data_IF_479006440116
#
_entry.id   IF_479006440116
#
_cell.length_a   1.000
_cell.length_b   1.000
_cell.length_c   1.000
_cell.angle_alpha   90.00
_cell.angle_beta   90.00
_cell.angle_gamma   90.00
#
_symmetry.space_group_name_H-M   'P 1'
#
loop_
_entity.id
_entity.type
_entity.pdbx_description
1 polymer ?
#
# COMPACT_ATOMS: atom_id res chain seq x y z
N UNK A 1 -5.57 -22.37 4.75
CA UNK A 1 -4.89 -22.29 3.22
C UNK A 1 -4.08 -20.90 3.82
N UNK A 2 -2.85 -20.71 3.77
CA UNK A 2 -2.19 -20.14 3.38
C UNK A 2 -2.40 -19.89 1.84
N UNK A 3 -2.16 -18.07 1.40
CA UNK A 3 -2.41 -17.70 0.25
C UNK A 3 -1.02 -17.88 -0.36
N UNK A 4 -0.77 -18.64 -1.53
CA UNK A 4 0.36 -19.44 -1.89
C UNK A 4 1.29 -17.72 -2.89
N UNK A 5 2.33 -17.55 -1.79
CA UNK A 5 3.18 -16.59 -1.92
C UNK A 5 3.85 -16.51 -3.20
N UNK A 6 3.22 -16.23 -3.87
CA UNK A 6 3.88 -15.66 -5.39
C UNK A 6 5.30 -15.36 -5.07
N UNK A 7 6.28 -16.08 -5.47
CA UNK A 7 7.49 -15.66 -5.20
C UNK A 7 7.52 -14.15 -5.55
N UNK A 8 8.33 -13.28 -4.50
CA UNK A 8 8.49 -11.88 -4.55
C UNK A 8 9.48 -11.54 -5.61
N UNK A 9 10.19 -12.61 -6.44
CA UNK A 9 11.48 -12.89 -7.22
C UNK A 9 11.37 -12.79 -9.14
N UNK A 10 10.22 -12.77 -9.09
CA UNK A 10 9.67 -12.96 -10.34
C UNK A 10 9.27 -11.75 -10.77
N UNK A 11 10.33 -10.93 -11.83
CA UNK A 11 9.66 -9.72 -12.59
C UNK A 11 8.99 -9.88 -13.23
N UNK A 12 7.97 -10.91 -13.60
CA UNK A 12 7.09 -10.90 -14.48
C UNK A 12 5.59 -10.06 -13.41
N UNK A 13 6.04 -10.75 -12.00
CA UNK A 13 4.53 -10.20 -10.53
C UNK A 13 4.21 -9.00 -10.73
N UNK A 14 5.94 -8.28 -10.98
CA UNK A 14 6.09 -6.74 -11.28
C UNK A 14 5.57 -5.94 -11.75
N UNK A 15 5.83 -6.29 -13.25
CA UNK A 15 5.25 -6.04 -14.63
C UNK A 15 3.39 -5.75 -14.71
N UNK A 16 3.32 -6.89 -13.66
CA UNK A 16 2.07 -7.58 -13.21
C UNK A 16 0.89 -6.07 -12.44
N UNK A 17 1.97 -6.00 -11.25
CA UNK A 17 1.44 -4.50 -10.54
C UNK A 17 2.25 -3.08 -11.07
N UNK A 18 2.17 -3.10 -11.99
CA UNK A 18 3.03 -1.50 -12.87
C UNK A 18 1.48 -1.36 -13.77
N UNK A 19 1.11 -2.75 -14.09
CA UNK A 19 -0.29 -2.09 -15.22
C UNK A 19 -1.51 -2.75 -14.75
N UNK A 20 -1.40 -2.93 -12.90
CA UNK A 20 -2.79 -2.92 -12.20
C UNK A 20 -3.09 -1.90 -11.77
N UNK A 21 -4.34 -2.33 -11.45
CA UNK A 21 -5.45 -1.10 -10.79
C UNK A 21 -4.61 -0.64 -9.28
N UNK A 22 -4.58 0.37 -8.90
CA UNK A 22 -4.32 0.95 -7.26
C UNK A 22 -4.37 0.03 -6.56
N UNK A 23 -5.73 -0.54 -6.32
CA UNK A 23 -7.22 -1.65 -5.43
C UNK A 23 -5.89 -2.69 -5.58
N UNK A 24 -5.46 -3.38 -6.69
CA UNK A 24 -4.94 -4.56 -6.36
C UNK A 24 -3.41 -4.45 -5.76
N UNK A 25 -2.71 -3.63 -6.14
CA UNK A 25 -1.57 -3.17 -5.93
C UNK A 25 -1.51 -2.82 -4.04
N UNK A 26 -2.45 -2.32 -3.83
CA UNK A 26 -3.12 -1.95 -2.40
C UNK A 26 -3.30 -3.19 -1.50
N UNK A 27 -3.55 -4.44 -2.15
CA UNK A 27 -4.37 -5.31 -1.57
C UNK A 27 -3.27 -6.20 -1.61
N UNK A 28 -2.42 -6.09 -2.68
CA UNK A 28 -1.15 -7.04 -2.76
C UNK A 28 0.37 -6.51 -1.85
N UNK A 29 -0.13 -5.24 -1.14
CA UNK A 29 0.61 -4.66 -0.50
C UNK A 29 0.72 -4.77 0.90
N UNK A 30 -1.10 -5.03 1.32
CA UNK A 30 -1.63 -5.61 2.53
C UNK A 30 -0.98 -7.06 3.14
N UNK A 31 -1.74 -8.11 1.92
CA UNK A 31 -1.66 -9.19 2.07
C UNK A 31 0.49 -10.17 2.33
N UNK A 32 0.80 -8.96 1.93
CA UNK A 32 2.88 -8.85 2.60
C UNK A 32 3.10 -8.49 3.48
N UNK A 33 2.20 -7.39 4.57
CA UNK A 33 2.02 -7.30 5.54
C UNK A 33 3.00 -5.68 5.46
N UNK A 34 3.00 -5.09 4.27
CA UNK A 34 4.17 -3.96 3.99
C UNK A 34 3.11 -2.87 3.90
N UNK A 35 1.63 -2.90 4.40
CA UNK A 35 0.89 -1.83 4.74
C UNK A 35 -0.51 -2.00 5.77
N UNK A 36 -0.70 -1.53 7.00
CA UNK A 36 -1.59 -1.89 7.57
C UNK A 36 -3.27 -2.42 6.87
N UNK A 37 -3.79 -3.80 7.25
CA UNK A 37 -4.76 -3.59 6.42
C UNK A 37 -6.25 -3.19 7.04
N UNK A 38 -6.03 -1.93 8.04
CA UNK A 38 -6.86 -1.05 8.34
C UNK A 38 -6.56 -0.11 9.84
N UNK A 39 -7.19 0.36 10.57
CA UNK A 39 -7.40 1.66 11.76
C UNK A 39 -8.28 1.87 12.52
N UNK A 40 -8.04 1.82 13.62
CA UNK A 40 -8.95 2.74 14.38
C UNK A 40 -9.19 3.89 14.36
N UNK A 41 -10.67 4.55 14.78
CA UNK A 41 -10.17 6.20 14.33
C UNK A 41 -9.75 6.80 15.82
N UNK A 42 -9.10 7.85 16.27
CA UNK A 42 -8.81 8.10 17.55
C UNK A 42 -9.47 8.81 18.26
N UNK A 43 -11.03 9.50 17.57
CA UNK A 43 -11.89 9.89 18.49
C UNK A 43 -12.57 9.18 18.78
N UNK A 44 -13.18 7.82 17.85
CA UNK A 44 -14.21 7.05 18.52
C UNK A 44 -14.33 5.79 18.66
N UNK A 45 -13.21 5.51 17.92
CA UNK A 45 -12.48 4.01 17.98
C UNK A 45 -13.07 2.78 16.96
N UNK A 46 -14.10 3.50 16.11
CA UNK A 46 -14.35 2.72 15.04
C UNK A 46 -13.67 2.50 14.33
N UNK A 47 -13.74 1.44 13.23
CA UNK A 47 -13.15 0.97 12.38
C UNK A 47 -13.41 2.12 11.54
N UNK A 48 -11.76 2.39 10.54
CA UNK A 48 -11.72 3.46 9.66
C UNK A 48 -12.20 3.01 8.12
N UNK A 49 -12.59 3.70 7.09
CA UNK A 49 -13.28 2.80 5.83
C UNK A 49 -12.21 3.66 5.14
N UNK A 50 -12.05 2.09 3.64
CA UNK A 50 -10.86 2.58 3.10
C UNK A 50 -11.89 2.91 2.10
N UNK A 51 -11.33 4.64 1.36
CA UNK A 51 -11.92 5.34 0.34
C UNK A 51 -10.82 5.75 -0.85
N UNK A 52 -11.89 5.33 -2.01
CA UNK A 52 -10.89 6.11 -3.33
C UNK A 52 -11.03 8.01 -3.17
N UNK A 53 -9.59 8.31 -3.42
CA UNK A 53 -9.12 9.99 -3.27
C UNK A 53 -8.00 9.77 -5.18
N UNK A 54 -9.14 10.88 -5.91
CA UNK A 54 -8.37 11.07 -6.98
C UNK A 54 -6.86 11.79 -7.14
N UNK A 55 -7.00 12.43 -6.28
CA UNK A 55 -5.65 13.54 -6.17
C UNK A 55 -4.49 12.85 -5.23
N UNK A 56 -4.50 11.70 -5.01
CA UNK A 56 -3.04 10.94 -4.74
C UNK A 56 -2.69 9.96 -5.45
N UNK A 57 -1.47 9.54 -5.44
CA UNK A 57 -0.70 8.55 -6.00
C UNK A 57 -1.39 7.22 -6.16
N UNK A 58 -1.79 6.93 -4.73
CA UNK A 58 -2.06 5.12 -4.58
C UNK A 58 -3.36 5.09 -4.37
N UNK A 59 -4.18 6.52 -4.28
CA UNK A 59 -5.53 6.58 -4.60
C UNK A 59 -6.52 6.30 -3.53
N UNK A 60 -5.99 5.91 -2.72
CA UNK A 60 -6.83 5.54 -1.46
C UNK A 60 -6.52 6.56 0.11
N UNK A 61 -7.46 6.67 0.69
CA UNK A 61 -6.97 6.91 2.57
C UNK A 61 -8.46 6.06 3.03
N UNK A 62 -7.97 6.13 4.40
CA UNK A 62 -8.71 5.67 5.52
C UNK A 62 -9.36 6.91 6.13
N UNK A 63 -10.53 6.68 6.15
CA UNK A 63 -11.71 7.68 6.35
C UNK A 63 -12.65 7.01 7.81
N UNK A 64 -12.97 8.39 8.75
CA UNK A 64 -13.83 8.05 9.57
C UNK A 64 -14.16 8.95 9.64
N UNK A 65 -15.78 9.51 9.12
CA UNK A 65 -16.93 10.21 8.91
C UNK A 65 -17.84 10.16 9.90
N UNK A 66 -17.94 10.86 10.74
CA UNK A 66 -19.56 10.99 11.51
C UNK A 66 -20.51 11.89 11.64
N UNK A 67 -21.53 11.57 11.50
CA UNK A 67 -22.36 13.07 11.11
C UNK A 67 -23.47 13.37 12.90
N UNK A 68 -24.08 14.20 13.30
CA UNK A 68 -24.95 14.13 14.23
C UNK A 68 -23.98 14.76 15.50
N UNK A 69 -24.48 14.31 16.67
CA UNK A 69 -23.66 14.45 17.94
C UNK A 69 -22.30 13.98 18.19
N UNK A 70 -20.73 14.49 18.33
CA UNK A 70 -19.92 13.96 18.40
C UNK A 70 -18.96 14.14 16.89
N UNK A 71 -19.93 14.88 15.42
CA UNK A 71 -19.67 15.12 14.48
C UNK A 71 -18.06 15.27 14.25
N UNK A 72 -17.38 14.40 13.27
CA UNK A 72 -15.85 14.47 12.84
C UNK A 72 -15.60 13.77 11.15
N UNK A 73 -14.76 14.21 10.83
CA UNK A 73 -14.22 13.85 9.50
C UNK A 73 -12.35 13.40 9.56
N UNK A 74 -11.87 12.46 10.15
CA UNK A 74 -10.81 11.83 10.29
C UNK A 74 -10.37 11.27 8.86
N UNK A 75 -8.75 11.72 9.09
CA UNK A 75 -9.02 11.45 7.41
C UNK A 75 -7.10 10.40 8.00
N UNK A 76 -6.79 9.50 7.56
CA UNK A 76 -5.40 8.78 7.42
C UNK A 76 -4.92 8.20 6.35
N UNK A 77 -3.70 8.43 5.85
CA UNK A 77 -3.07 8.20 4.54
C UNK A 77 -3.05 6.37 4.47
N UNK A 78 -3.18 5.42 3.29
CA UNK A 78 -3.41 4.20 3.43
C UNK A 78 -1.43 3.94 3.65
N UNK A 79 -0.43 4.54 3.69
CA UNK A 79 0.78 4.20 4.18
C UNK A 79 0.55 4.85 5.13
N UNK A 80 0.17 5.05 6.11
CA UNK A 80 0.71 5.37 7.62
C UNK A 80 1.11 4.12 8.71
N UNK A 81 2.19 4.74 9.31
CA UNK A 81 2.85 4.03 9.85
C UNK A 81 3.72 2.69 8.98
N UNK A 82 3.44 2.72 8.12
CA UNK A 82 4.52 1.71 7.01
C UNK A 82 5.69 2.27 6.54
N UNK A 83 6.57 1.91 6.13
CA UNK A 83 7.98 2.30 5.38
C UNK A 83 7.71 3.40 4.35
N UNK A 84 6.32 3.20 3.39
CA UNK A 84 6.16 4.10 2.95
C UNK A 84 5.81 5.75 3.20
N UNK A 85 5.92 5.88 4.17
CA UNK A 85 4.26 6.83 5.02
C UNK A 85 5.12 8.34 4.61
N UNK A 86 6.05 8.56 3.92
CA UNK A 86 7.11 10.09 4.14
C UNK A 86 7.62 9.87 2.17
N UNK A 87 7.03 8.73 1.97
CA UNK A 87 7.69 8.63 0.04
C UNK A 87 6.51 9.42 -0.53
N UNK A 88 7.39 10.39 -1.12
CA UNK A 88 6.85 11.13 -2.37
C UNK A 88 6.28 10.45 -3.76
N UNK A 89 6.86 9.40 -3.27
CA UNK A 89 6.56 8.41 -4.91
C UNK A 89 5.82 7.28 -4.84
N UNK A 90 4.88 7.17 -5.90
CA UNK A 90 3.86 5.99 -5.79
C UNK A 90 4.05 4.79 -5.33
N UNK A 91 3.80 3.98 -4.78
CA UNK A 91 3.45 2.45 -3.96
C UNK A 91 4.67 1.72 -5.64
N UNK A 92 4.01 1.48 -6.38
CA UNK A 92 4.34 1.08 -7.50
C UNK A 92 5.49 1.02 -7.85
N UNK A 93 6.12 2.44 -7.92
CA UNK A 93 6.98 3.00 -8.68
C UNK A 93 8.64 2.84 -7.82
N UNK A 94 7.90 2.71 -5.98
CA UNK A 94 8.56 2.32 -4.91
C UNK A 94 9.40 0.47 -4.87
N UNK A 95 8.71 0.54 -5.25
CA UNK A 95 8.19 -1.32 -5.77
C UNK A 95 9.24 -2.00 -6.58
N UNK A 96 8.77 -1.05 -7.88
CA UNK A 96 9.93 -1.14 -9.37
C UNK A 96 11.66 -1.36 -8.88
N UNK A 97 11.95 0.17 -7.85
CA UNK A 97 13.09 0.31 -7.35
C UNK A 97 13.41 -0.63 -6.46
N UNK A 98 13.06 -1.59 -5.34
CA UNK A 98 13.29 -2.29 -4.78
C UNK A 98 13.90 -3.56 -5.53
N UNK A 99 13.05 -4.14 -6.68
CA UNK A 99 13.38 -5.33 -7.22
C UNK A 99 14.24 -5.16 -8.34
N UNK A 100 14.63 -3.50 -9.32
CA UNK A 100 15.70 -3.70 -10.25
C UNK A 100 17.04 -3.73 -9.16
N UNK A 101 16.86 -3.19 -7.66
CA UNK A 101 18.02 -3.28 -6.75
C UNK A 101 18.27 -4.71 -6.41
N UNK A 102 17.77 -5.55 -6.15
CA UNK A 102 17.92 -7.00 -6.20
C UNK A 102 18.27 -7.30 -7.61
N UNK A 103 18.02 -7.44 -8.60
CA UNK A 103 18.26 -8.29 -9.71
C UNK A 103 19.76 -7.59 -9.57
N UNK A 104 20.04 -6.09 -9.87
CA UNK A 104 21.16 -5.77 -10.34
C UNK A 104 22.61 -6.11 -9.04
N UNK A 105 22.17 -6.68 -7.78
CA UNK A 105 22.82 -7.37 -7.15
C UNK A 105 23.29 -8.53 -7.04
N UNK A 106 22.08 -9.35 -7.67
CA UNK A 106 22.41 -10.98 -8.23
C UNK A 106 23.52 -10.99 -9.51
N UNK A 107 23.27 -9.85 -10.56
CA UNK A 107 23.81 -10.27 -11.44
C UNK A 107 25.92 -9.67 -11.44
N UNK A 108 25.96 -8.91 -10.14
CA UNK A 108 26.55 -8.35 -9.79
C UNK A 108 27.86 -9.33 -8.86
N UNK A 109 26.76 -10.08 -8.82
CA UNK A 109 27.49 -11.21 -7.77
C UNK A 109 27.95 -13.01 -8.98
N UNK A 110 27.76 -12.58 -9.62
CA UNK A 110 27.79 -13.87 -10.77
C UNK A 110 28.66 -13.37 -11.86
N UNK A 111 29.31 -12.58 -11.83
CA UNK A 111 30.52 -11.88 -12.44
C UNK A 111 31.56 -12.38 -11.88
#
# INVERSE_FOLDING_TARGET
>A
MAPNSGNIQSLSTYHQLQTAEAKVVFQWCVDQGLIASGYKCPKCTRQMVLRPRRDISDGFNWVCRVHGQNAHHMKRSSRAGSWFERSNLPIPTILQFLILLQSYKVVSLTC
#
